data_IF_469553588289
#
_entry.id   IF_469553588289
#
_cell.length_a   1.000
_cell.length_b   1.000
_cell.length_c   1.000
_cell.angle_alpha   90.00
_cell.angle_beta   90.00
_cell.angle_gamma   90.00
#
_symmetry.space_group_name_H-M   'P 1'
#
loop_
_entity.id
_entity.type
_entity.pdbx_description
1 polymer ?
#
# COMPACT_ATOMS: atom_id res chain seq x y z
N UNK A 1 19.95 -8.60 -18.60
CA UNK A 1 19.41 -8.20 -19.75
C UNK A 1 17.88 -8.53 -19.71
N UNK A 2 17.51 -7.07 -19.15
CA UNK A 2 15.95 -7.06 -19.00
C UNK A 2 15.38 -7.30 -20.42
N UNK A 3 14.08 -8.54 -20.67
CA UNK A 3 13.70 -8.47 -21.88
C UNK A 3 12.92 -7.15 -22.58
N UNK A 4 13.06 -6.98 -23.31
CA UNK A 4 12.34 -5.71 -24.35
C UNK A 4 10.82 -5.60 -24.08
N UNK A 5 10.38 -7.08 -23.79
CA UNK A 5 9.01 -7.45 -23.80
C UNK A 5 8.54 -7.11 -22.39
N UNK A 6 9.16 -7.43 -21.12
CA UNK A 6 8.64 -7.05 -19.91
C UNK A 6 8.42 -5.28 -19.90
N UNK A 7 9.49 -4.48 -20.35
CA UNK A 7 9.34 -2.88 -20.37
C UNK A 7 8.06 -2.27 -21.64
N UNK A 8 7.58 -3.22 -22.61
CA UNK A 8 6.22 -3.08 -23.15
C UNK A 8 5.05 -3.05 -22.50
N UNK A 9 5.13 -4.08 -21.43
CA UNK A 9 4.00 -4.34 -20.48
C UNK A 9 3.56 -3.32 -20.12
N UNK A 10 4.60 -2.69 -19.07
CA UNK A 10 4.14 -1.59 -18.70
C UNK A 10 4.00 -0.43 -19.01
N UNK A 11 4.42 -0.05 -20.25
CA UNK A 11 4.38 0.35 -21.11
C UNK A 11 2.46 1.15 -22.13
N UNK A 12 2.06 -0.25 -22.35
CA UNK A 12 0.62 -0.38 -23.27
C UNK A 12 -0.27 -0.27 -22.18
N UNK A 13 0.11 -0.45 -20.61
CA UNK A 13 -1.10 -0.05 -19.77
C UNK A 13 -1.00 1.69 -19.83
N UNK A 14 -0.55 2.04 -20.15
CA UNK A 14 -0.03 3.48 -20.28
C UNK A 14 -1.23 4.09 -21.91
N UNK A 15 -0.99 3.69 -22.56
CA UNK A 15 -0.96 4.10 -24.07
C UNK A 15 -2.42 4.04 -24.73
N UNK A 16 -3.69 3.12 -23.87
CA UNK A 16 -4.93 2.78 -24.76
C UNK A 16 -5.74 4.38 -24.52
N UNK A 17 -5.71 5.17 -25.85
CA UNK A 17 -6.44 6.22 -26.60
C UNK A 17 -7.71 5.02 -27.01
N UNK A 18 -8.58 4.81 -26.00
CA UNK A 18 -10.00 4.65 -26.58
C UNK A 18 -10.98 5.84 -27.26
N UNK A 19 -11.16 5.34 -28.45
CA UNK A 19 -11.93 6.03 -29.22
C UNK A 19 -13.48 6.05 -29.13
N UNK A 20 -13.54 7.05 -28.41
CA UNK A 20 -14.89 7.54 -27.76
C UNK A 20 -15.95 7.23 -28.52
N UNK A 21 -16.15 6.71 -29.56
CA UNK A 21 -17.48 6.23 -30.56
C UNK A 21 -18.43 5.75 -30.74
N UNK A 22 -17.08 3.94 -29.89
CA UNK A 22 -17.70 2.96 -29.96
C UNK A 22 -18.40 2.27 -28.75
N UNK A 23 -18.38 3.17 -27.52
CA UNK A 23 -18.40 2.57 -26.25
C UNK A 23 -19.84 2.75 -25.85
N UNK A 24 -20.41 4.39 -26.38
CA UNK A 24 -21.55 5.05 -26.42
C UNK A 24 -23.05 4.10 -26.98
N UNK A 25 -22.73 3.20 -27.94
CA UNK A 25 -23.46 2.29 -28.37
C UNK A 25 -24.12 0.88 -27.78
N UNK A 26 -22.48 0.38 -26.96
CA UNK A 26 -22.99 -0.70 -25.97
C UNK A 26 -23.85 0.10 -24.36
N UNK A 27 -23.70 1.01 -24.23
CA UNK A 27 -24.05 1.83 -23.07
C UNK A 27 -25.59 1.84 -23.01
N UNK A 28 -26.18 2.11 -24.62
CA UNK A 28 -27.20 2.13 -24.74
C UNK A 28 -28.43 1.55 -25.01
N UNK A 29 -27.28 -0.03 -25.36
CA UNK A 29 -28.03 -1.42 -25.36
C UNK A 29 -28.35 -1.70 -24.24
N UNK A 30 -27.97 -1.54 -23.39
CA UNK A 30 -27.15 -2.34 -21.88
C UNK A 30 -28.50 -1.79 -20.84
N UNK A 31 -29.14 -0.62 -21.21
CA UNK A 31 -30.03 0.19 -20.25
C UNK A 31 -31.73 -0.24 -20.58
N UNK A 32 -32.05 -0.91 -21.45
CA UNK A 32 -33.26 -1.92 -21.79
C UNK A 32 -32.78 -3.23 -21.68
N UNK A 33 -32.01 -3.90 -21.01
CA UNK A 33 -32.60 -5.09 -20.44
C UNK A 33 -32.55 -4.78 -18.62
N UNK A 34 -33.65 -4.50 -18.18
CA UNK A 34 -34.38 -5.00 -17.06
C UNK A 34 -33.80 -6.68 -16.73
N UNK A 35 -33.26 -7.33 -16.54
CA UNK A 35 -33.59 -7.84 -15.31
C UNK A 35 -32.10 -8.78 -14.79
N UNK A 36 -31.91 -9.09 -13.44
CA UNK A 36 -31.32 -9.94 -13.01
C UNK A 36 -29.85 -9.28 -11.87
N UNK A 37 -29.07 -8.96 -12.74
CA UNK A 37 -27.77 -8.38 -12.33
C UNK A 37 -27.64 -6.83 -12.00
N UNK A 38 -28.45 -6.38 -11.56
CA UNK A 38 -28.40 -4.63 -11.39
C UNK A 38 -26.88 -4.75 -10.11
N UNK A 39 -26.35 -5.40 -9.49
CA UNK A 39 -25.35 -5.22 -8.50
C UNK A 39 -24.29 -4.10 -9.15
N UNK A 40 -24.52 -2.83 -8.44
CA UNK A 40 -23.45 -1.79 -8.71
C UNK A 40 -23.00 -1.00 -9.70
N UNK A 41 -24.59 -0.94 -10.62
CA UNK A 41 -24.26 0.19 -11.49
C UNK A 41 -24.80 1.51 -11.07
N UNK A 42 -24.47 1.98 -10.04
CA UNK A 42 -25.28 3.43 -9.33
C UNK A 42 -24.30 4.52 -9.49
N UNK A 43 -24.97 5.63 -10.60
CA UNK A 43 -24.25 7.00 -10.45
C UNK A 43 -23.78 7.17 -8.59
N UNK A 44 -23.03 7.71 -8.98
CA UNK A 44 -22.53 8.35 -7.60
C UNK A 44 -23.48 8.88 -7.10
N UNK A 45 -24.09 8.97 -5.44
CA UNK A 45 -25.28 9.41 -4.94
C UNK A 45 -24.52 11.24 -4.81
N UNK A 46 -25.37 12.01 -4.63
CA UNK A 46 -24.63 13.08 -3.85
C UNK A 46 -24.47 13.15 -2.75
N UNK A 47 -23.34 14.23 -2.00
CA UNK A 47 -22.69 13.70 -1.15
C UNK A 47 -24.25 14.18 -0.11
N UNK A 48 -24.76 14.65 -0.07
CA UNK A 48 -26.24 14.60 0.83
C UNK A 48 -27.42 13.80 0.92
N UNK A 49 -27.25 12.76 -0.11
CA UNK A 49 -27.58 11.40 -0.12
C UNK A 49 -27.10 10.36 0.16
N UNK A 50 -25.88 10.56 -0.03
CA UNK A 50 -24.96 9.54 1.29
C UNK A 50 -25.12 9.18 2.60
N UNK A 51 -25.34 7.96 2.47
CA UNK A 51 -24.59 7.26 4.20
C UNK A 51 -23.97 6.60 4.51
N UNK A 52 -23.55 7.29 6.13
CA UNK A 52 -22.37 6.45 6.55
C UNK A 52 -22.29 5.84 8.12
N UNK A 53 -21.25 5.43 8.58
CA UNK A 53 -21.43 5.25 9.66
C UNK A 53 -22.04 5.40 10.97
N UNK A 54 -21.83 6.85 10.38
CA UNK A 54 -21.82 8.01 11.79
C UNK A 54 -23.46 7.89 11.76
N UNK A 55 -24.37 8.10 10.19
CA UNK A 55 -25.57 8.38 10.05
C UNK A 55 -26.56 7.16 10.72
N UNK A 56 -25.65 6.10 10.88
CA UNK A 56 -26.29 4.88 11.81
C UNK A 56 -26.07 4.78 12.99
N UNK A 57 -25.03 5.48 13.52
CA UNK A 57 -24.74 5.90 15.22
C UNK A 57 -25.53 7.00 15.24
N UNK A 58 -25.87 8.04 14.57
CA UNK A 58 -27.08 9.17 15.13
C UNK A 58 -28.23 8.75 14.77
N UNK A 59 -28.70 7.62 14.39
CA UNK A 59 -30.13 7.31 14.30
C UNK A 59 -30.39 5.80 15.09
N UNK A 60 -28.85 5.51 15.82
CA UNK A 60 -29.45 4.59 17.10
C UNK A 60 -29.47 4.97 18.60
N UNK A 61 -28.80 5.93 18.13
CA UNK A 61 -28.34 6.15 19.73
C UNK A 61 -28.11 7.68 19.74
N UNK A 62 -28.96 8.38 19.05
CA UNK A 62 -29.79 10.15 18.94
C UNK A 62 -28.66 10.79 18.94
N UNK A 63 -27.12 10.35 19.01
CA UNK A 63 -25.80 11.45 19.43
C UNK A 63 -25.65 11.92 17.54
N UNK A 64 -26.23 13.37 17.86
CA UNK A 64 -25.95 14.19 17.06
C UNK A 64 -24.16 14.51 16.94
N UNK A 65 -23.94 14.48 15.57
CA UNK A 65 -22.69 15.15 15.73
C UNK A 65 -22.58 16.33 15.32
N UNK A 66 -21.92 17.49 16.20
CA UNK A 66 -21.83 18.85 15.83
C UNK A 66 -20.46 19.01 15.29
N UNK A 67 -20.31 19.55 13.59
CA UNK A 67 -19.43 19.74 13.10
C UNK A 67 -20.12 21.38 13.00
N UNK A 68 -18.68 22.44 14.10
CA UNK A 68 -18.53 23.06 13.96
C UNK A 68 -17.79 23.36 13.22
N UNK A 69 -18.14 24.59 11.74
CA UNK A 69 -17.27 25.19 10.48
C UNK A 69 -15.62 26.06 11.23
N UNK A 70 -16.27 26.15 12.43
CA UNK A 70 -15.28 27.51 12.88
C UNK A 70 -13.55 26.36 13.62
N UNK A 71 -14.20 24.83 13.84
CA UNK A 71 -13.43 24.32 14.01
C UNK A 71 -11.84 23.29 13.29
N UNK A 72 -13.11 23.51 11.64
CA UNK A 72 -11.90 23.36 10.06
C UNK A 72 -10.89 24.06 10.16
N UNK A 73 -10.76 25.37 10.53
CA UNK A 73 -9.78 26.41 10.60
C UNK A 73 -8.56 26.26 11.27
N UNK A 74 -8.80 25.12 12.46
CA UNK A 74 -7.73 24.73 13.20
C UNK A 74 -6.84 23.39 12.84
N UNK A 75 -6.10 22.91 13.70
CA UNK A 75 -4.96 21.42 13.55
C UNK A 75 -6.40 20.65 14.24
N UNK A 76 -6.56 19.54 13.63
CA UNK A 76 -7.74 18.66 14.65
C UNK A 76 -6.62 17.33 14.95
N UNK A 77 -6.64 17.19 16.16
CA UNK A 77 -6.21 15.97 16.90
C UNK A 77 -7.49 14.61 16.81
N UNK A 78 -7.37 13.78 16.07
CA UNK A 78 -7.87 12.18 16.56
C UNK A 78 -6.58 11.58 17.43
N UNK A 79 -7.27 10.99 18.95
CA UNK A 79 -7.02 9.94 19.21
C UNK A 79 -7.77 8.98 19.61
N UNK A 80 -7.99 7.56 19.08
CA UNK A 80 -8.31 6.58 18.74
C UNK A 80 -7.89 5.40 19.44
N UNK A 81 -8.32 4.15 20.52
CA UNK A 81 -7.76 3.88 21.05
C UNK A 81 -8.36 2.75 19.92
N UNK A 82 -7.61 1.46 19.52
CA UNK A 82 -8.57 0.59 18.59
C UNK A 82 -7.54 -1.11 18.59
N UNK A 83 -8.68 -1.74 18.52
CA UNK A 83 -8.28 -3.15 18.40
C UNK A 83 -8.01 -3.42 16.37
N UNK A 84 -6.63 -4.20 16.06
CA UNK A 84 -6.60 -4.50 15.10
C UNK A 84 -6.50 -6.02 14.70
N UNK A 85 -6.52 -6.32 13.55
CA UNK A 85 -6.25 -7.66 13.15
C UNK A 85 -5.38 -7.64 11.63
N UNK A 86 -3.94 -8.23 11.84
CA UNK A 86 -3.09 -8.53 10.28
C UNK A 86 -2.96 -10.37 10.29
N UNK A 87 -2.36 -10.73 9.33
CA UNK A 87 -1.71 -11.81 9.20
C UNK A 87 -0.90 -11.48 9.95
N UNK A 88 0.29 -10.59 10.08
CA UNK A 88 1.82 -10.64 10.50
C UNK A 88 1.07 -10.88 11.80
N UNK A 89 0.75 -9.70 12.61
CA UNK A 89 0.72 -9.01 13.73
C UNK A 89 -0.52 -9.94 14.68
N UNK A 90 -1.58 -10.30 14.24
CA UNK A 90 -2.42 -11.33 14.84
C UNK A 90 -3.14 -9.91 15.42
N UNK A 91 -4.08 -10.34 16.52
CA UNK A 91 -4.58 -9.52 17.14
C UNK A 91 -3.56 -8.34 18.32
N UNK A 92 -3.94 -6.92 17.99
CA UNK A 92 -3.08 -6.14 17.90
C UNK A 92 -4.01 -5.18 18.81
N UNK A 93 -3.64 -4.24 20.09
CA UNK A 93 -4.22 -3.26 20.59
C UNK A 93 -2.85 -2.00 20.16
N UNK A 94 -3.89 -1.37 19.70
CA UNK A 94 -2.92 0.41 19.25
C UNK A 94 -3.78 1.52 19.78
N UNK A 95 -2.90 2.03 20.04
CA UNK A 95 -3.50 4.13 19.85
C UNK A 95 -3.18 4.25 18.42
N UNK A 96 -4.28 5.30 18.29
CA UNK A 96 -3.59 5.79 16.93
C UNK A 96 -4.05 7.36 17.01
N UNK A 97 -2.87 8.04 16.31
CA UNK A 97 -3.23 9.72 16.79
C UNK A 97 -2.88 10.26 14.93
N UNK A 98 -4.17 10.63 14.96
CA UNK A 98 -4.36 11.73 13.50
C UNK A 98 -4.39 13.20 13.60
N UNK A 99 -3.19 14.29 13.48
CA UNK A 99 -3.74 15.19 13.36
C UNK A 99 -3.74 15.74 12.15
N UNK A 100 -4.78 16.32 11.70
CA UNK A 100 -5.42 17.10 10.58
C UNK A 100 -4.96 18.33 10.28
N UNK A 101 -4.54 18.82 9.34
CA UNK A 101 -3.90 20.24 8.99
C UNK A 101 -5.41 20.94 7.99
N UNK A 102 -5.88 22.24 8.57
CA UNK A 102 -6.59 22.63 7.88
C UNK A 102 -6.45 22.48 5.87
N UNK A 103 -6.99 22.64 4.88
CA UNK A 103 -6.76 21.99 3.75
C UNK A 103 -7.25 23.89 3.09
N UNK A 104 -5.89 24.29 2.69
CA UNK A 104 -5.25 25.68 2.63
C UNK A 104 -5.87 25.79 0.88
N UNK A 105 -5.22 24.39 -0.02
CA UNK A 105 -5.36 24.24 -1.54
C UNK A 105 -6.43 23.05 -1.89
N UNK A 106 -5.17 22.42 -2.59
CA UNK A 106 -5.48 21.53 -3.14
C UNK A 106 -5.50 19.90 -2.21
N UNK A 107 -3.83 20.08 -1.39
CA UNK A 107 -3.62 18.96 -0.64
C UNK A 107 -3.47 18.95 0.56
N UNK A 108 -4.30 17.99 0.99
CA UNK A 108 -4.08 18.21 3.25
C UNK A 108 -3.23 17.29 3.40
N UNK A 109 -2.50 18.20 4.69
CA UNK A 109 -1.50 17.88 5.33
C UNK A 109 -1.89 17.37 6.60
N UNK A 110 -1.07 16.17 6.82
CA UNK A 110 -1.46 15.39 7.73
C UNK A 110 -0.17 15.43 8.90
N UNK A 111 -0.08 14.46 9.93
CA UNK A 111 0.84 13.76 10.67
C UNK A 111 -0.20 12.73 11.53
N UNK A 112 0.36 10.92 11.14
CA UNK A 112 0.13 9.70 11.70
C UNK A 112 0.64 9.45 13.02
N UNK A 113 0.49 8.99 13.95
CA UNK A 113 1.22 8.54 15.07
C UNK A 113 0.32 6.95 15.42
N UNK A 114 1.10 6.09 15.65
CA UNK A 114 0.34 4.92 15.60
C UNK A 114 1.67 3.90 16.89
N UNK A 115 1.15 3.65 18.05
CA UNK A 115 1.68 2.89 19.04
C UNK A 115 0.75 1.73 19.11
N UNK A 116 1.56 0.55 18.64
CA UNK A 116 0.97 -0.65 19.12
C UNK A 116 1.44 -1.58 20.01
N UNK A 117 0.79 -2.53 20.20
CA UNK A 117 1.76 -4.03 21.11
C UNK A 117 0.67 -5.20 20.50
N UNK A 118 1.42 -5.99 20.21
CA UNK A 118 0.25 -7.21 19.40
C UNK A 118 0.59 -8.61 20.08
N UNK A 119 -0.37 -9.62 20.22
CA UNK A 119 -0.37 -11.25 20.91
C UNK A 119 1.03 -11.53 20.66
N UNK A 120 1.94 -11.09 19.49
CA UNK A 120 2.80 -11.92 18.94
C UNK A 120 4.16 -11.18 19.39
N UNK A 121 3.72 -10.64 20.37
CA UNK A 121 5.21 -10.09 21.23
C UNK A 121 5.53 -8.85 20.32
N UNK A 122 4.81 -8.29 19.39
CA UNK A 122 5.33 -7.23 18.42
C UNK A 122 5.21 -5.78 19.30
N UNK A 123 6.29 -5.07 19.30
CA UNK A 123 5.88 -3.73 19.97
C UNK A 123 5.89 -2.44 18.49
N UNK A 124 5.40 -1.55 18.22
CA UNK A 124 5.52 -0.92 16.88
C UNK A 124 5.14 0.33 17.47
N UNK A 125 5.96 1.61 17.20
CA UNK A 125 5.87 3.21 17.12
C UNK A 125 5.73 3.30 16.12
N UNK A 126 5.31 3.86 15.19
CA UNK A 126 5.27 4.59 13.77
C UNK A 126 4.86 6.19 14.21
N UNK A 127 5.50 6.81 12.83
CA UNK A 127 4.98 8.10 12.88
C UNK A 127 5.03 8.59 11.27
N UNK A 128 4.19 8.58 10.47
CA UNK A 128 3.96 8.80 8.88
C UNK A 128 3.30 10.35 9.07
N UNK A 129 3.91 11.42 7.99
CA UNK A 129 3.52 12.20 7.63
C UNK A 129 3.43 13.24 6.54
N UNK A 130 2.40 13.59 5.54
CA UNK A 130 2.72 14.19 4.73
C UNK A 130 2.38 15.75 5.09
N UNK A 131 2.96 16.64 5.00
CA UNK A 131 2.96 18.12 4.80
C UNK A 131 3.05 18.85 3.74
N UNK A 132 2.24 19.97 3.54
CA UNK A 132 2.51 20.61 2.09
C UNK A 132 2.49 21.75 2.29
N UNK A 133 3.51 23.09 2.11
CA UNK A 133 3.99 24.15 2.36
C UNK A 133 4.02 24.49 1.18
N UNK A 134 4.18 26.09 1.00
CA UNK A 134 4.76 27.15 0.11
C UNK A 134 3.47 26.94 -1.36
N UNK A 135 2.08 26.76 -0.91
CA UNK A 135 0.65 27.05 -1.62
C UNK A 135 1.01 25.70 -2.73
N UNK A 136 0.84 24.57 -1.64
CA UNK A 136 1.73 23.17 -2.60
C UNK A 136 2.72 22.95 -3.50
N UNK A 137 3.60 23.99 -3.63
CA UNK A 137 5.06 23.82 -3.90
C UNK A 137 6.10 22.72 -3.36
N UNK A 138 5.92 22.57 -2.42
CA UNK A 138 7.12 21.84 -1.46
C UNK A 138 5.93 20.86 -0.66
N UNK A 139 6.25 19.52 -0.62
CA UNK A 139 5.80 18.46 0.43
C UNK A 139 7.16 17.93 1.02
N UNK A 140 6.95 17.89 2.05
CA UNK A 140 7.85 16.91 3.29
C UNK A 140 7.21 15.56 3.60
N UNK A 141 7.41 14.29 2.70
CA UNK A 141 6.84 12.91 3.32
C UNK A 141 7.94 12.46 4.45
N UNK A 142 7.91 12.01 5.72
CA UNK A 142 7.99 11.28 6.65
C UNK A 142 6.98 10.06 6.93
N UNK A 143 8.54 8.79 7.16
CA UNK A 143 7.84 7.53 7.45
C UNK A 143 8.98 7.37 8.24
N UNK A 144 8.70 7.31 9.52
CA UNK A 144 9.66 6.65 10.58
C UNK A 144 9.30 5.78 11.55
N UNK A 145 9.68 4.86 12.13
CA UNK A 145 9.11 4.02 12.83
C UNK A 145 10.29 3.36 13.97
N UNK A 146 10.37 2.68 14.83
CA UNK A 146 10.47 1.71 15.63
C UNK A 146 10.07 0.46 16.12
N UNK A 147 10.55 -0.09 16.63
CA UNK A 147 9.42 -1.60 16.40
C UNK A 147 10.54 -2.71 17.19
N UNK A 148 9.72 -3.67 17.35
CA UNK A 148 10.40 -4.89 18.06
C UNK A 148 9.33 -5.88 17.12
N UNK A 149 10.37 -6.91 16.75
CA UNK A 149 9.45 -7.45 15.13
C UNK A 149 9.98 -8.89 14.84
N UNK A 150 9.50 -9.61 16.01
CA UNK A 150 9.66 -10.95 15.70
C UNK A 150 8.54 -11.70 14.72
N UNK A 151 9.03 -11.97 13.89
CA UNK A 151 8.43 -12.71 12.58
C UNK A 151 9.03 -13.95 11.99
N UNK A 152 7.81 -14.98 11.40
CA UNK A 152 8.25 -16.07 10.20
C UNK A 152 8.63 -15.27 9.02
N UNK A 153 10.10 -15.82 8.96
CA UNK A 153 11.17 -15.92 7.42
C UNK A 153 10.57 -17.06 6.67
N UNK A 154 10.44 -16.90 5.40
CA UNK A 154 10.16 -18.25 4.87
C UNK A 154 11.19 -18.61 3.83
N UNK A 155 12.28 -17.98 3.55
CA UNK A 155 13.34 -17.70 2.82
C UNK A 155 13.64 -16.75 1.70
N UNK A 156 14.18 -17.08 0.68
CA UNK A 156 14.27 -16.71 -0.66
C UNK A 156 13.92 -16.87 -1.58
N UNK A 157 13.67 -16.44 -2.54
CA UNK A 157 12.92 -17.22 -4.09
C UNK A 157 11.43 -16.94 -4.15
N UNK A 158 10.66 -17.40 -4.76
CA UNK A 158 9.68 -17.65 -5.32
C UNK A 158 8.96 -19.19 -4.93
N UNK A 159 9.70 -20.08 -4.77
CA UNK A 159 9.55 -21.60 -4.07
C UNK A 159 9.59 -21.79 -2.76
N UNK A 160 9.31 -20.79 -1.77
CA UNK A 160 9.86 -21.48 -0.84
C UNK A 160 8.83 -22.19 -0.14
N UNK A 161 8.28 -22.88 1.21
CA UNK A 161 7.61 -23.39 1.57
C UNK A 161 6.58 -23.02 2.86
N UNK A 162 5.46 -22.97 2.55
CA UNK A 162 4.55 -22.25 4.00
C UNK A 162 5.14 -23.48 5.53
N UNK A 163 5.72 -24.26 5.26
CA UNK A 163 5.73 -25.15 6.32
C UNK A 163 7.27 -25.33 7.19
N UNK A 164 8.13 -24.73 6.28
CA UNK A 164 9.35 -24.94 6.76
C UNK A 164 9.80 -22.97 6.81
N UNK A 165 9.96 -22.37 7.92
CA UNK A 165 10.00 -20.61 8.96
C UNK A 165 11.57 -20.83 9.45
N UNK A 166 12.14 -19.71 9.84
CA UNK A 166 12.99 -19.40 10.47
C UNK A 166 12.23 -18.35 11.30
N UNK A 167 12.28 -18.13 12.89
CA UNK A 167 11.81 -17.41 13.61
C UNK A 167 12.62 -16.27 13.76
N UNK A 168 12.37 -15.20 13.26
CA UNK A 168 13.66 -13.69 13.21
C UNK A 168 12.81 -13.46 14.54
N UNK A 169 14.05 -12.73 15.40
CA UNK A 169 13.67 -12.29 15.93
C UNK A 169 14.50 -10.45 16.11
N UNK A 170 14.49 -9.66 16.28
CA UNK A 170 15.00 -8.23 15.78
C UNK A 170 14.65 -6.64 16.30
N UNK A 171 15.17 -5.70 16.40
CA UNK A 171 14.66 -4.36 16.48
C UNK A 171 15.10 -3.58 15.29
N UNK A 172 14.11 -2.94 15.00
CA UNK A 172 14.54 -2.07 13.63
C UNK A 172 14.08 -0.46 14.25
N UNK A 173 15.23 0.16 13.55
CA UNK A 173 14.74 1.60 13.50
C UNK A 173 14.93 2.53 11.86
N UNK A 174 13.86 2.84 11.26
CA UNK A 174 13.49 3.02 9.97
C UNK A 174 13.36 4.36 10.74
N UNK A 175 13.91 5.62 9.27
CA UNK A 175 14.10 7.05 9.27
C UNK A 175 14.18 7.05 7.73
N UNK A 176 12.99 7.35 7.20
CA UNK A 176 12.70 7.62 5.66
C UNK A 176 12.08 9.32 5.57
N UNK A 177 12.98 10.35 5.17
CA UNK A 177 12.83 11.22 4.84
C UNK A 177 12.90 12.02 3.26
N UNK A 178 11.50 12.34 2.95
CA UNK A 178 11.69 13.56 1.85
C UNK A 178 11.06 14.36 1.36
N UNK A 179 11.86 15.30 0.62
CA UNK A 179 11.02 16.28 0.07
C UNK A 179 11.21 16.42 -0.81
N UNK A 180 10.35 17.06 -1.76
CA UNK A 180 9.55 17.44 -3.18
C UNK A 180 9.53 18.18 -3.53
N UNK A 181 9.74 18.93 -4.68
CA UNK A 181 8.90 20.14 -5.39
C UNK A 181 8.47 20.30 -6.32
N UNK A 182 7.41 21.25 -6.61
CA UNK A 182 6.66 20.92 -7.60
C UNK A 182 7.48 21.62 -8.82
N UNK A 183 7.35 21.03 -10.10
CA UNK A 183 8.27 21.40 -11.29
C UNK A 183 7.30 21.71 -11.99
N UNK A 184 5.79 20.96 -12.27
CA UNK A 184 4.97 21.27 -12.83
C UNK A 184 3.39 20.97 -12.48
N UNK A 185 2.32 21.16 -13.20
CA UNK A 185 1.06 20.57 -12.29
C UNK A 185 1.12 19.17 -12.47
N UNK A 186 0.96 18.72 -11.15
CA UNK A 186 0.60 17.31 -10.52
C UNK A 186 2.11 16.38 -10.49
N UNK A 187 3.09 17.35 -11.39
CA UNK A 187 4.33 16.97 -11.43
C UNK A 187 5.39 17.33 -10.47
N UNK A 188 6.68 16.09 -8.95
CA UNK A 188 6.98 16.63 -8.61
C UNK A 188 8.40 15.90 -8.75
N UNK A 189 9.67 16.67 -8.60
CA UNK A 189 11.03 15.71 -7.83
C UNK A 189 11.53 16.45 -6.52
N UNK A 190 12.32 15.15 -6.35
CA UNK A 190 12.54 15.36 -4.56
C UNK A 190 13.90 14.50 -4.32
N UNK A 191 14.57 14.85 -3.35
CA UNK A 191 15.48 14.23 -2.64
C UNK A 191 15.34 13.23 -0.87
N UNK A 192 15.60 12.76 -0.67
CA UNK A 192 15.25 11.82 0.54
C UNK A 192 16.42 11.32 1.05
N UNK A 193 16.53 11.17 2.29
CA UNK A 193 17.38 10.15 3.23
C UNK A 193 16.49 8.71 3.48
N UNK A 194 17.18 7.97 3.22
CA UNK A 194 17.01 6.15 4.03
C UNK A 194 18.06 5.99 4.98
N UNK A 195 17.49 5.77 6.52
CA UNK A 195 18.45 5.09 7.06
C UNK A 195 16.91 4.02 7.51
N UNK A 196 18.03 2.92 7.71
CA UNK A 196 17.39 1.45 7.95
C UNK A 196 18.69 1.33 8.91
N UNK A 197 17.97 0.50 9.95
CA UNK A 197 19.16 -0.07 11.19
C UNK A 197 17.70 -0.80 11.57
N UNK A 198 19.07 -2.30 11.95
CA UNK A 198 18.48 -3.76 12.33
C UNK A 198 19.54 -3.93 13.75
N UNK A 199 18.65 -4.67 14.46
CA UNK A 199 19.80 -4.83 15.80
C UNK A 199 19.28 -5.99 16.53
N UNK A 200 19.92 -6.68 17.43
CA UNK A 200 19.30 -7.74 18.12
C UNK A 200 19.08 -8.95 17.36
N UNK A 201 19.47 -8.80 15.93
CA UNK A 201 19.29 -10.33 14.88
C UNK A 201 19.48 -11.53 15.74
N UNK A 202 18.45 -12.33 16.13
CA UNK A 202 18.68 -13.60 16.17
C UNK A 202 17.57 -14.81 15.24
N UNK A 203 18.20 -15.75 15.74
CA UNK A 203 17.10 -16.77 14.93
C UNK A 203 16.78 -17.92 15.62
N UNK A 204 15.77 -18.20 16.26
CA UNK A 204 15.46 -18.93 17.62
C UNK A 204 14.85 -20.12 16.89
N UNK A 205 15.23 -20.19 15.77
CA UNK A 205 14.58 -21.60 15.06
C UNK A 205 16.00 -22.97 15.36
N UNK A 206 15.08 -23.98 15.64
CA UNK A 206 15.94 -25.23 15.76
C UNK A 206 17.31 -25.51 15.19
N UNK A 207 18.30 -25.86 15.67
CA UNK A 207 19.68 -26.52 14.71
C UNK A 207 19.22 -27.53 13.89
N UNK A 208 18.15 -28.22 14.33
CA UNK A 208 18.21 -29.27 12.97
C UNK A 208 17.54 -29.18 11.59
N UNK A 209 17.13 -27.77 10.94
CA UNK A 209 16.50 -27.30 10.32
C UNK A 209 17.58 -27.14 8.93
N UNK A 210 16.93 -27.64 7.12
CA UNK A 210 17.84 -26.85 6.47
C UNK A 210 18.06 -25.53 6.32
N UNK A 211 18.98 -24.54 6.07
CA UNK A 211 19.52 -23.54 6.08
C UNK A 211 18.41 -23.06 5.22
N UNK A 212 17.66 -21.98 6.01
CA UNK A 212 17.08 -21.14 4.37
C UNK A 212 17.57 -19.65 5.16
N UNK A 213 16.93 -18.87 3.66
CA UNK A 213 16.59 -17.25 3.94
C UNK A 213 17.50 -16.67 4.80
N UNK A 214 17.77 -16.23 6.19
CA UNK A 214 18.59 -15.22 6.75
C UNK A 214 20.10 -16.10 6.92
N UNK A 215 19.95 -17.51 7.50
CA UNK A 215 21.07 -17.94 7.32
C UNK A 215 21.88 -18.73 5.99
N UNK A 216 20.76 -19.09 4.85
CA UNK A 216 21.67 -19.31 4.04
C UNK A 216 22.33 -17.43 3.25
N UNK A 217 21.23 -16.50 3.18
CA UNK A 217 22.20 -14.85 3.09
C UNK A 217 23.26 -14.69 3.50
N UNK A 218 23.76 -15.17 5.37
CA UNK A 218 25.17 -15.15 6.02
C UNK A 218 24.00 -13.78 6.96
N UNK A 219 24.35 -15.01 8.41
CA UNK A 219 24.01 -14.50 9.75
C UNK A 219 24.86 -12.98 10.05
N UNK A 220 24.07 -12.16 10.65
CA UNK A 220 24.43 -10.95 11.08
C UNK A 220 23.62 -10.59 12.39
N UNK A 221 24.67 -10.21 13.00
CA UNK A 221 23.35 -9.67 14.88
C UNK A 221 23.37 -8.15 14.38
N UNK A 222 23.50 -7.42 12.87
CA UNK A 222 22.83 -5.93 12.98
C UNK A 222 23.12 -5.87 11.57
N UNK A 223 22.69 -4.65 10.90
CA UNK A 223 22.47 -4.62 9.49
C UNK A 223 22.16 -2.93 9.18
N UNK A 224 22.59 -2.03 8.48
CA UNK A 224 22.62 -0.82 8.33
C UNK A 224 22.10 -0.41 6.83
N UNK A 225 20.90 0.14 6.31
CA UNK A 225 21.16 0.71 5.13
C UNK A 225 21.01 2.03 4.93
N UNK A 226 21.87 2.83 4.99
CA UNK A 226 21.85 4.86 4.86
C UNK A 226 22.02 4.50 3.64
N UNK A 227 21.20 5.41 3.26
CA UNK A 227 21.48 6.13 1.70
C UNK A 227 20.41 7.37 1.55
N UNK A 228 20.70 7.95 0.09
CA UNK A 228 20.01 8.78 -0.57
C UNK A 228 19.14 8.36 -1.11
N UNK A 229 18.02 9.34 -1.73
CA UNK A 229 17.12 9.40 -2.86
C UNK A 229 17.16 10.36 -3.46
N UNK A 230 16.63 9.85 -4.97
CA UNK A 230 16.29 10.73 -5.80
C UNK A 230 14.83 10.19 -6.42
N UNK A 231 13.32 10.93 -6.49
CA UNK A 231 12.26 10.87 -6.59
C UNK A 231 11.53 11.59 -7.57
N UNK A 232 11.03 11.19 -8.53
CA UNK A 232 10.20 11.44 -9.43
C UNK A 232 8.79 11.26 -8.88
N UNK A 233 7.73 11.92 -8.78
CA UNK A 233 6.01 12.23 -8.40
C UNK A 233 5.76 12.79 -9.17
N UNK A 234 4.64 11.90 -10.05
CA UNK A 234 3.09 12.20 -11.18
C UNK A 234 1.91 11.99 -10.31
N UNK A 235 1.38 12.87 -9.39
CA UNK A 235 -0.03 12.01 -8.60
C UNK A 235 -0.87 13.38 -9.08
N UNK A 236 -2.15 12.36 -9.51
CA UNK A 236 -3.61 13.40 -9.60
C UNK A 236 -4.89 12.76 -9.04
N UNK A 237 -4.40 12.21 -8.24
CA UNK A 237 -5.35 12.22 -7.08
C UNK A 237 -6.28 13.12 -6.48
N UNK A 238 -7.10 13.38 -5.61
CA UNK A 238 -7.55 14.51 -5.11
C UNK A 238 -8.10 14.15 -4.22
N UNK A 239 -8.13 12.58 -3.75
CA UNK A 239 -8.32 11.83 -2.61
C UNK A 239 -7.34 10.22 -2.74
N UNK A 240 -6.39 10.57 -2.11
CA UNK A 240 -5.53 9.70 -2.10
C UNK A 240 -6.27 7.89 -1.16
N UNK A 241 -6.75 8.03 -0.50
CA UNK A 241 -7.71 7.33 0.40
C UNK A 241 -8.75 6.27 -0.05
N UNK A 242 -9.01 7.37 -1.28
CA UNK A 242 -10.19 6.90 -2.09
C UNK A 242 -10.29 7.02 -3.44
N UNK A 243 -9.06 6.84 -4.31
CA UNK A 243 -9.24 7.28 -5.49
C UNK A 243 -10.57 7.25 -6.31
N UNK A 244 -10.62 8.40 -7.61
CA UNK A 244 -11.79 7.77 -8.45
C UNK A 244 -10.89 7.74 -9.57
N UNK A 245 -12.30 7.25 -10.87
CA UNK A 245 -12.09 7.12 -12.68
C UNK A 245 -11.32 8.67 -12.96
N UNK A 246 -10.21 8.17 -13.38
CA UNK A 246 -9.70 9.53 -14.58
C UNK A 246 -8.35 9.76 -13.48
N UNK A 247 -8.40 9.56 -12.75
CA UNK A 247 -7.12 9.80 -11.47
C UNK A 247 -5.78 8.54 -12.39
N UNK A 248 -4.99 9.31 -11.82
CA UNK A 248 -3.11 8.52 -12.50
C UNK A 248 -2.49 8.73 -10.97
N UNK A 249 -1.67 7.82 -10.90
CA UNK A 249 -0.41 8.09 -9.85
C UNK A 249 0.75 7.41 -10.89
N UNK A 250 1.94 7.78 -10.35
CA UNK A 250 3.21 7.72 -11.07
C UNK A 250 4.37 8.03 -9.85
N UNK A 251 4.77 7.20 -8.67
CA UNK A 251 6.14 7.17 -8.55
C UNK A 251 7.61 6.39 -9.20
N UNK A 252 8.69 7.28 -9.53
CA UNK A 252 10.06 6.36 -9.72
C UNK A 252 11.01 6.88 -8.31
N UNK A 253 11.71 6.10 -7.57
CA UNK A 253 12.38 6.73 -7.00
C UNK A 253 13.64 5.35 -7.04
N UNK A 254 15.00 6.37 -7.04
CA UNK A 254 16.14 5.75 -7.02
C UNK A 254 16.84 6.11 -5.97
N UNK A 255 17.17 4.88 -4.97
CA UNK A 255 17.61 4.95 -3.49
C UNK A 255 19.33 4.01 -3.93
N UNK A 256 20.33 5.03 -3.36
CA UNK A 256 21.74 4.73 -3.53
C UNK A 256 22.22 4.48 -2.46
N UNK A 257 22.82 3.46 -1.83
CA UNK A 257 23.24 3.34 0.07
C UNK A 257 24.72 2.97 -0.01
N UNK A 258 25.21 3.55 0.79
CA UNK A 258 26.95 3.86 0.36
C UNK A 258 27.08 3.78 2.07
N UNK A 259 28.32 3.51 2.45
CA UNK A 259 29.04 2.70 3.19
C UNK A 259 30.01 4.55 4.01
N UNK A 260 30.06 5.04 3.34
CA UNK A 260 30.31 6.34 3.97
C UNK A 260 28.79 6.85 4.53
N UNK A 261 27.94 6.76 4.15
CA UNK A 261 26.03 7.04 5.08
C UNK A 261 26.00 6.10 6.36
N UNK A 262 26.89 5.48 6.89
CA UNK A 262 26.84 4.02 7.46
C UNK A 262 26.30 2.93 7.35
N UNK A 263 25.95 2.79 5.98
CA UNK A 263 25.50 1.31 5.14
C UNK A 263 26.60 0.28 5.23
N UNK A 264 25.75 -1.19 5.74
CA UNK A 264 26.58 -2.23 5.86
C UNK A 264 27.79 -2.25 4.73
N UNK A 265 26.88 -2.00 3.42
CA UNK A 265 27.05 -2.65 2.14
C UNK A 265 26.51 -1.45 0.96
N UNK A 266 27.55 -1.25 -0.12
CA UNK A 266 26.87 -0.23 -0.80
C UNK A 266 26.28 -0.80 -2.17
N UNK A 267 24.86 -0.48 -2.26
CA UNK A 267 23.86 -0.97 -3.15
C UNK A 267 22.97 -0.05 -3.51
N UNK A 268 22.76 -0.33 -4.87
CA UNK A 268 21.81 0.51 -5.38
C UNK A 268 19.80 -0.19 -6.34
N UNK A 269 18.92 0.80 -5.78
CA UNK A 269 17.96 0.13 -6.10
C UNK A 269 17.10 1.47 -6.79
N UNK A 270 15.95 0.75 -7.92
CA UNK A 270 15.25 1.54 -7.91
C UNK A 270 13.44 0.63 -7.75
N UNK A 271 12.53 1.76 -7.07
CA UNK A 271 11.25 1.58 -7.01
C UNK A 271 10.54 2.15 -7.98
N UNK A 272 10.06 1.59 -8.87
CA UNK A 272 8.74 1.46 -9.46
C UNK A 272 7.27 1.55 -9.44
N UNK A 273 6.42 2.66 -9.10
CA UNK A 273 5.06 2.30 -8.75
C UNK A 273 4.07 2.96 -9.80
N UNK A 274 3.06 2.46 -10.52
CA UNK A 274 2.01 3.26 -11.20
C UNK A 274 1.08 2.99 -10.46
N UNK A 275 -0.05 3.68 -10.54
CA UNK A 275 -1.83 3.48 -10.78
C UNK A 275 -2.53 4.05 -11.28
N UNK A 276 -3.16 3.15 -11.89
CA UNK A 276 -4.26 3.82 -13.14
C UNK A 276 -6.03 3.83 -12.44
N UNK A 277 -6.88 4.20 -12.51
CA UNK A 277 -8.25 4.27 -12.63
C UNK A 277 -9.10 4.87 -13.14
N UNK A 278 -10.02 3.17 -13.76
CA UNK A 278 -10.84 3.61 -14.78
C UNK A 278 -12.45 3.52 -14.69
N UNK A 279 -13.03 4.23 -15.09
CA UNK A 279 -14.69 4.20 -14.72
C UNK A 279 -14.91 3.28 -15.74
N UNK A 280 -15.61 1.90 -15.20
CA UNK A 280 -16.17 1.14 -15.75
C UNK A 280 -18.00 0.31 -15.49
N UNK A 281 -18.35 -0.24 -15.68
CA UNK A 281 -19.19 1.20 -16.95
C UNK A 281 -18.85 2.75 -16.45
N UNK A 282 -18.91 3.23 -18.18
CA UNK A 282 -18.84 4.82 -17.67
C UNK A 282 -20.26 5.36 -17.57
N UNK A 283 -19.77 6.58 -16.49
CA UNK A 283 -20.75 7.55 -16.12
C UNK A 283 -21.44 6.21 -14.34
N UNK A 284 -20.64 5.60 -13.91
CA UNK A 284 -21.35 4.87 -12.37
C UNK A 284 -19.99 5.41 -11.47
N UNK A 285 -20.15 4.91 -10.40
CA UNK A 285 -19.10 5.02 -9.38
C UNK A 285 -18.06 3.99 -9.62
N UNK A 286 -18.33 2.87 -10.83
CA UNK A 286 -17.43 2.19 -10.35
C UNK A 286 -16.26 1.96 -10.85
N UNK A 287 -15.18 1.32 -10.09
CA UNK A 287 -13.71 1.86 -10.60
C UNK A 287 -13.15 0.65 -10.97
N UNK A 288 -12.57 0.32 -12.28
CA UNK A 288 -11.12 -0.68 -12.64
C UNK A 288 -9.59 0.15 -12.18
N UNK A 289 -8.98 -0.64 -11.50
CA UNK A 289 -8.26 0.05 -10.67
C UNK A 289 -6.84 -1.00 -10.98
N UNK A 290 -5.73 -0.33 -11.39
CA UNK A 290 -4.43 -1.42 -11.67
C UNK A 290 -3.61 -0.81 -10.40
N UNK A 291 -2.69 -1.39 -10.30
CA UNK A 291 -1.91 -0.99 -9.62
C UNK A 291 -0.36 -1.68 -9.65
N UNK A 292 0.85 -1.55 -10.26
CA UNK A 292 1.97 -1.73 -10.40
C UNK A 292 3.20 -1.16 -9.42
N UNK A 293 3.41 -1.78 -8.92
CA UNK A 293 4.62 -1.99 -7.73
C UNK A 293 6.24 -2.56 -7.65
N UNK A 294 7.33 -2.10 -8.37
CA UNK A 294 8.66 -2.91 -8.20
C UNK A 294 9.77 -2.06 -8.05
N UNK A 295 10.31 -3.88 -7.30
CA UNK A 295 11.73 -2.85 -6.49
C UNK A 295 12.61 -3.88 -7.35
N UNK A 296 13.38 -2.85 -8.13
CA UNK A 296 14.53 -3.77 -9.40
C UNK A 296 16.00 -3.50 -8.21
N UNK A 297 16.61 -4.54 -8.08
CA UNK A 297 18.16 -3.70 -7.20
C UNK A 297 18.63 -3.85 -8.69
N UNK A 298 19.76 -3.02 -8.64
CA UNK A 298 20.37 -2.47 -9.90
C UNK A 298 21.96 -2.73 -9.72
N UNK A 299 22.19 -2.80 -8.71
CA UNK A 299 23.54 -3.19 -7.93
C UNK A 299 24.19 -3.35 -6.80
N UNK A 300 25.28 -4.23 -6.15
CA UNK A 300 25.33 -4.07 -5.02
C UNK A 300 24.71 -5.24 -4.22
N UNK A 301 24.63 -5.81 -2.96
CA UNK A 301 24.07 -6.79 -2.08
C UNK A 301 23.46 -6.14 -1.31
N UNK A 302 21.90 -5.80 -1.34
CA UNK A 302 21.23 -5.20 0.04
C UNK A 302 21.20 -5.95 1.43
N UNK A 303 21.02 -5.59 2.51
CA UNK A 303 20.73 -6.48 3.48
C UNK A 303 19.84 -7.02 3.78
N UNK A 304 19.78 -9.04 4.09
CA UNK A 304 18.53 -9.23 3.90
C UNK A 304 16.90 -8.64 4.62
N UNK A 305 17.38 -8.16 5.19
CA UNK A 305 15.71 -7.59 6.21
C UNK A 305 15.37 -6.91 5.41
N UNK A 306 16.34 -5.86 4.07
CA UNK A 306 16.14 -4.75 3.38
C UNK A 306 15.55 -4.97 1.88
N UNK A 307 15.99 -6.81 2.02
CA UNK A 307 15.36 -7.06 0.72
C UNK A 307 14.05 -7.08 -0.17
N UNK A 308 13.62 -7.25 -1.15
CA UNK A 308 12.09 -7.12 -1.57
C UNK A 308 11.39 -7.93 -1.17
N UNK A 309 10.21 -7.84 -0.54
CA UNK A 309 9.43 -8.90 0.01
C UNK A 309 8.11 -8.77 -0.35
N UNK A 310 7.31 -10.20 -0.02
CA UNK A 310 5.94 -9.66 -0.16
C UNK A 310 5.19 -8.79 0.94
N UNK A 311 4.52 -7.81 0.66
CA UNK A 311 3.94 -7.18 1.48
C UNK A 311 4.76 -5.64 2.43
N UNK A 312 5.92 -5.44 1.03
CA UNK A 312 7.12 -4.68 1.14
C UNK A 312 6.68 -3.06 1.31
N UNK A 313 5.70 -2.40 0.64
CA UNK A 313 5.29 -1.11 0.88
C UNK A 313 4.27 -0.85 2.27
N UNK A 314 4.57 0.45 2.05
CA UNK A 314 4.26 1.12 3.79
C UNK A 314 2.84 1.11 4.20
N UNK A 315 2.28 0.58 3.67
CA UNK A 315 0.70 0.06 4.31
C UNK A 315 0.77 -1.78 4.24
N UNK A 316 1.85 -2.17 3.77
CA UNK A 316 1.89 -3.57 3.60
C UNK A 316 0.43 -4.74 3.04
N UNK A 317 0.25 -3.99 2.09
CA UNK A 317 -0.26 -4.07 0.69
C UNK A 317 0.01 -4.89 -0.40
N UNK A 318 1.27 -5.10 -1.03
CA UNK A 318 1.67 -5.99 -1.85
C UNK A 318 1.40 -6.66 -2.24
N UNK A 319 0.85 -7.96 -2.65
CA UNK A 319 0.79 -9.54 -2.81
C UNK A 319 -0.32 -9.70 -1.98
N UNK A 320 -1.43 -8.96 -2.12
CA UNK A 320 -2.67 -9.85 -0.48
C UNK A 320 -2.80 -10.79 -1.42
N UNK A 321 -3.38 -12.09 -0.07
CA UNK A 321 -3.09 -13.35 -0.44
C UNK A 321 -2.11 -13.50 0.84
N UNK A 322 -0.93 -13.38 0.61
CA UNK A 322 -0.33 -13.72 1.26
C UNK A 322 0.25 -13.02 2.73
N UNK A 323 1.05 -13.79 3.54
CA UNK A 323 1.85 -13.47 4.55
C UNK A 323 3.45 -12.24 4.10
N UNK A 324 3.32 -11.03 4.99
CA UNK A 324 4.70 -10.16 4.68
C UNK A 324 6.08 -10.97 4.72
N UNK A 325 6.53 -10.78 4.24
CA UNK A 325 7.98 -11.76 4.02
C UNK A 325 7.64 -13.43 3.50
N UNK A 326 6.54 -13.43 3.00
CA UNK A 326 6.04 -15.08 2.14
C UNK A 326 7.20 -15.56 1.61
N UNK A 327 7.78 -14.35 0.39
CA UNK A 327 8.93 -14.52 -1.07
C UNK A 327 9.12 -13.08 -0.61
N UNK A 328 10.50 -13.57 -1.29
CA UNK A 328 11.98 -12.65 -0.60
C UNK A 328 12.60 -12.73 -1.98
N UNK A 329 13.28 -11.71 -2.58
CA UNK A 329 14.33 -11.57 -3.81
C UNK A 329 15.14 -10.53 -3.37
N UNK A 330 15.91 -10.19 -4.55
CA UNK A 330 16.61 -8.79 -4.67
C UNK A 330 15.94 -7.95 -5.43
N UNK A 331 14.84 -8.65 -6.15
CA UNK A 331 14.32 -7.44 -6.69
C UNK A 331 12.86 -8.36 -6.62
N UNK A 332 11.62 -7.30 -6.83
CA UNK A 332 10.65 -7.81 -6.76
C UNK A 332 9.28 -7.38 -7.47
N UNK A 333 8.36 -7.62 -8.23
CA UNK A 333 7.60 -7.17 -9.23
C UNK A 333 6.29 -7.64 -8.95
N UNK A 334 5.14 -6.58 -8.82
CA UNK A 334 4.02 -6.94 -8.99
C UNK A 334 3.34 -6.21 -9.40
N UNK A 335 1.69 -6.83 -9.66
CA UNK A 335 1.09 -6.62 -10.47
C UNK A 335 -0.32 -6.23 -10.09
N UNK A 336 -1.29 -6.07 -9.78
CA UNK A 336 -2.40 -6.01 -8.75
C UNK A 336 -3.40 -5.52 -10.08
N UNK A 337 -4.85 -5.98 -9.99
CA UNK A 337 -5.94 -5.45 -10.73
C UNK A 337 -7.05 -5.10 -9.81
N UNK A 338 -8.03 -4.56 -9.31
CA UNK A 338 -9.21 -4.35 -8.48
C UNK A 338 -10.40 -3.77 -9.16
N UNK A 339 -11.86 -4.22 -9.25
CA UNK A 339 -12.71 -3.92 -9.55
C UNK A 339 -13.85 -3.62 -7.90
N UNK A 340 -13.96 -2.22 -8.21
CA UNK A 340 -14.77 -1.90 -7.30
C UNK A 340 -16.46 -1.34 -7.61
N UNK A 341 -17.33 -2.04 -7.12
CA UNK A 341 -18.58 -1.57 -7.48
C UNK A 341 -19.26 -1.24 -6.04
N UNK A 342 -20.38 -0.26 -6.00
CA UNK A 342 -21.04 0.01 -5.57
C UNK A 342 -22.08 -1.20 -5.16
N UNK A 343 -22.67 -1.89 -4.06
CA UNK A 343 -23.79 -2.62 -4.01
C UNK A 343 -25.23 -1.65 -3.35
N UNK A 344 -25.37 -0.32 -2.36
CA UNK A 344 -26.32 -0.01 -2.03
C UNK A 344 -26.08 1.48 -2.87
N UNK A 345 -27.44 1.81 -3.56
CA UNK A 345 -27.27 3.05 -3.97
C UNK A 345 -26.96 4.38 -3.49
N UNK A 346 -26.99 4.68 -1.86
CA UNK A 346 -26.78 5.34 -1.47
C UNK A 346 -25.63 5.55 -0.64
N UNK A 347 -24.86 4.45 -1.37
CA UNK A 347 -23.23 4.26 -1.65
C UNK A 347 -22.71 3.82 0.12
N UNK A 348 -23.57 3.49 1.02
CA UNK A 348 -23.18 2.86 2.16
C UNK A 348 -21.96 1.42 2.28
N UNK A 349 -22.38 0.68 1.40
CA UNK A 349 -22.40 -0.53 1.14
C UNK A 349 -21.24 -0.51 -0.43
N UNK A 350 -20.08 -1.24 -0.60
CA UNK A 350 -19.81 -1.47 -1.57
C UNK A 350 -18.79 -2.69 -1.82
N UNK A 351 -18.51 -3.52 -3.16
CA UNK A 351 -18.02 -4.63 -3.10
C UNK A 351 -16.57 -4.22 -3.70
N UNK A 352 -15.70 -5.38 -3.40
CA UNK A 352 -14.16 -5.15 -4.65
C UNK A 352 -14.04 -7.12 -4.98
N UNK A 353 -13.61 -7.05 -5.97
CA UNK A 353 -12.92 -8.49 -6.65
C UNK A 353 -11.32 -7.85 -7.49
N UNK A 354 -10.43 -8.70 -6.64
CA UNK A 354 -9.09 -8.38 -7.46
C UNK A 354 -8.29 -9.49 -7.49
N UNK A 355 -7.45 -9.50 -8.08
CA UNK A 355 -6.61 -10.29 -8.28
C UNK A 355 -5.08 -9.70 -8.81
N UNK A 356 -3.89 -10.48 -8.29
CA UNK A 356 -2.53 -9.92 -8.18
C UNK A 356 -1.45 -10.73 -8.37
N UNK A 357 -0.49 -10.54 -9.09
CA UNK A 357 0.72 -11.59 -9.85
C UNK A 357 1.67 -10.78 -9.15
N UNK A 358 2.62 -11.78 -8.26
CA UNK A 358 3.93 -11.09 -7.69
C UNK A 358 5.07 -12.07 -8.52
N UNK A 359 6.41 -11.77 -8.27
CA UNK A 359 7.40 -12.25 -8.85
C UNK A 359 8.60 -12.02 -8.23
N UNK A 360 9.39 -12.65 -7.61
CA UNK A 360 11.16 -12.32 -6.91
C UNK A 360 11.99 -12.82 -7.40
N UNK A 361 13.08 -12.14 -7.53
CA UNK A 361 14.32 -12.26 -7.90
C UNK A 361 14.98 -13.31 -7.46
N UNK A 362 15.70 -14.23 -7.56
CA UNK A 362 17.01 -15.48 -6.73
C UNK A 362 17.55 -14.77 -6.36
N UNK A 363 18.58 -14.70 -5.81
CA UNK A 363 19.73 -13.80 -5.15
C UNK A 363 21.16 -14.22 -5.61
N UNK A 364 21.31 -15.63 -6.47
CA UNK A 364 22.28 -16.06 -7.09
C UNK A 364 22.40 -15.74 -8.17
N UNK A 365 21.28 -16.03 -8.72
CA UNK A 365 21.24 -16.16 -10.69
C UNK A 365 20.51 -14.71 -11.14
N UNK A 366 19.91 -14.10 -10.14
CA UNK A 366 19.14 -12.88 -10.34
C UNK A 366 17.94 -13.10 -11.36
N UNK A 367 17.59 -14.47 -11.19
CA UNK A 367 16.43 -14.53 -12.46
C UNK A 367 14.69 -14.48 -11.86
N UNK A 368 13.76 -14.21 -12.80
CA UNK A 368 12.61 -14.23 -11.82
C UNK A 368 12.08 -15.38 -11.59
N UNK A 369 11.87 -15.88 -10.00
CA UNK A 369 10.96 -16.95 -10.21
C UNK A 369 9.62 -16.69 -11.05
N UNK A 370 8.62 -17.88 -11.42
CA UNK A 370 7.38 -18.35 -12.08
C UNK A 370 6.32 -16.84 -10.81
N UNK A 371 5.70 -16.58 -11.92
CA UNK A 371 4.75 -15.77 -11.28
C UNK A 371 4.31 -16.33 -10.30
N UNK A 372 3.46 -15.98 -9.23
CA UNK A 372 2.95 -15.95 -8.31
C UNK A 372 1.61 -15.64 -8.07
N UNK A 373 0.20 -15.95 -8.25
CA UNK A 373 -0.94 -15.12 -8.26
C UNK A 373 -1.47 -15.17 -6.65
N UNK A 374 -2.11 -14.29 -6.82
CA UNK A 374 -3.38 -14.32 -5.74
C UNK A 374 -4.83 -13.31 -5.96
N UNK A 375 -5.82 -13.77 -5.31
CA UNK A 375 -6.88 -13.42 -5.58
C UNK A 375 -7.57 -12.93 -4.40
N UNK A 376 -8.98 -12.33 -4.70
CA UNK A 376 -9.85 -12.17 -3.05
C UNK A 376 -11.27 -11.21 -3.30
N UNK A 377 -11.74 -11.14 -2.31
CA UNK A 377 -13.40 -10.36 -2.62
C UNK A 377 -13.15 -9.78 -1.57
N UNK A 378 -13.63 -8.51 -1.20
CA UNK A 378 -14.11 -7.39 -0.36
C UNK A 378 -15.53 -6.72 -0.08
N UNK A 379 -15.88 -6.01 1.29
CA UNK A 379 -16.74 -5.54 1.04
C UNK A 379 -15.95 -4.32 1.87
N UNK A 380 -16.70 -3.13 1.39
CA UNK A 380 -16.38 -1.66 1.61
C UNK A 380 -17.66 -1.03 2.54
N UNK A 381 -17.77 -0.52 3.71
CA UNK A 381 -18.19 -0.18 4.40
C UNK A 381 -18.07 1.70 4.48
N UNK A 382 -18.72 2.57 3.99
CA UNK A 382 -18.73 4.49 4.27
C UNK A 382 -18.77 4.24 5.69
N UNK A 383 -17.07 4.73 5.38
CA UNK A 383 -16.84 5.32 7.24
C UNK A 383 -17.42 6.70 7.48
N UNK A 384 -16.91 7.61 6.68
CA UNK A 384 -17.34 8.91 6.74
C UNK A 384 -17.22 9.23 5.06
N UNK A 385 -18.62 10.28 5.19
CA UNK A 385 -19.31 10.60 3.42
C UNK A 385 -18.15 11.64 3.65
N UNK A 386 -18.53 12.89 4.27
CA UNK A 386 -17.26 13.76 3.79
C UNK A 386 -16.05 13.94 3.25
N UNK A 387 -15.29 12.96 4.04
CA UNK A 387 -13.63 12.68 3.80
C UNK A 387 -13.94 11.33 2.60
N UNK A 388 -15.21 11.09 2.36
CA UNK A 388 -15.11 10.12 1.41
C UNK A 388 -14.57 8.68 1.31
N UNK A 389 -14.12 8.03 3.17
CA UNK A 389 -13.47 6.89 3.14
C UNK A 389 -14.28 6.15 3.72
N UNK A 390 -14.04 4.86 3.67
CA UNK A 390 -14.12 3.25 3.44
C UNK A 390 -13.68 2.56 4.49
N UNK A 391 -14.17 2.05 5.15
CA UNK A 391 -13.07 0.39 6.01
C UNK A 391 -13.45 -0.64 5.10
N UNK A 392 -12.63 -1.06 4.11
CA UNK A 392 -12.35 -2.12 3.45
C UNK A 392 -11.80 -3.55 4.45
N UNK A 393 -12.67 -4.44 4.35
CA UNK A 393 -12.38 -6.01 4.35
C UNK A 393 -12.13 -6.84 3.54
N UNK A 394 -11.09 -7.37 3.42
CA UNK A 394 -10.71 -8.24 2.29
C UNK A 394 -10.69 -9.49 2.76
N UNK A 395 -11.03 -10.67 2.02
CA UNK A 395 -10.32 -11.87 2.27
C UNK A 395 -9.59 -12.38 0.85
N UNK A 396 -8.49 -13.16 0.75
CA UNK A 396 -7.71 -13.26 -0.20
C UNK A 396 -7.10 -14.74 0.27
N UNK A 397 -6.92 -15.09 -1.23
CA UNK A 397 -6.56 -16.96 -1.62
C UNK A 397 -5.50 -15.99 -2.18
N UNK A 398 -4.53 -17.42 -1.87
CA UNK A 398 -2.65 -17.74 -2.71
C UNK A 398 -1.89 -19.01 -2.86
N UNK A 399 -1.07 -19.03 -3.52
CA UNK A 399 -0.72 -20.30 -4.13
C UNK A 399 -0.55 -20.92 -2.83
N UNK A 400 -0.21 -22.27 -3.02
CA UNK A 400 0.36 -22.96 -1.79
C UNK A 400 -0.74 -23.15 -0.08
N UNK A 401 -1.45 -22.89 -0.16
CA UNK A 401 -3.09 -22.71 0.74
C UNK A 401 -3.16 -21.59 1.29
N UNK A 402 -2.19 -20.63 1.15
CA UNK A 402 -1.97 -19.17 1.82
C UNK A 402 -3.31 -18.38 1.50
N UNK A 403 -3.57 -18.05 2.29
CA UNK A 403 -4.67 -17.26 2.56
C UNK A 403 -5.18 -16.11 3.85
N UNK A 404 -5.91 -15.20 4.04
CA UNK A 404 -5.69 -14.12 5.05
C UNK A 404 -6.96 -13.35 4.39
N UNK A 405 -7.26 -12.80 6.00
CA UNK A 405 -8.14 -11.42 5.80
C UNK A 405 -6.85 -9.99 6.07
N UNK A 406 -7.84 -9.04 5.03
CA UNK A 406 -6.52 -8.12 5.50
C UNK A 406 -7.94 -6.66 5.79
N UNK A 407 -7.46 -6.09 6.73
CA UNK A 407 -8.51 -4.66 7.19
C UNK A 407 -7.56 -3.36 6.37
N UNK A 408 -8.00 -2.20 6.21
CA UNK A 408 -7.97 -0.72 5.71
C UNK A 408 -8.77 0.03 6.10
N UNK A 409 -7.97 0.94 6.31
CA UNK A 409 -8.62 2.46 6.13
C UNK A 409 -8.76 3.14 4.82
N UNK A 410 -9.98 3.61 3.84
CA UNK A 410 -9.80 3.45 2.54
C UNK A 410 -9.88 2.38 1.90
N UNK A 411 -9.28 2.57 0.46
CA UNK A 411 -8.70 1.78 -0.49
C UNK A 411 -7.30 1.68 -0.47
N UNK A 412 -7.00 -0.13 -1.06
CA UNK A 412 -6.15 -0.44 -0.79
C UNK A 412 -4.88 0.55 -1.65
N UNK A 413 -5.20 0.98 -2.38
CA UNK A 413 -4.17 1.77 -3.57
C UNK A 413 -5.07 3.04 -4.22
#
# INVERSE_FOLDING_TARGET
>A
MISRKLLYAVLIVMYTKTTAAQEDSLYKNWKHKKNIFTLGFYKQPGEDSMVDVWDGIERIFGVKKSYDEKQLSKPQLALIPSVEYSLITGVAASINSNILFPKKLNNASYIYLDAKQTFKKQTILEIVSNLWFANDQINLNTDWSIMRFPQKDFGLGGNSSLLLFDQLNYSYLKLHQTVSKKISKDLYIGAGLRYDHHWDISDTTTINKPLIGFREYGFSNSSTAGGITFNLLYDTRRNAIRPVAGENYFQAMLRNNLTSLGSTATWTAMTLEARKYLGLPRGTNNVLAFWSYNILNLSGAPPYLVLPHTAVDPFKNTGRGYIQSRYRGKSLLMQEIEYRFSITENGFLGGVLYGNIQSVSDYKTNKFSSPIPGYGIGIRIKYNKKSNTNIAFDYAWGKDGSRGFFMNLGEVF
#
